data_IF_475959022096
#
_entry.id   IF_475959022096
#
_cell.length_a   1.000
_cell.length_b   1.000
_cell.length_c   1.000
_cell.angle_alpha   90.00
_cell.angle_beta   90.00
_cell.angle_gamma   90.00
#
_symmetry.space_group_name_H-M   'P 1'
#
loop_
_entity.id
_entity.type
_entity.pdbx_description
1 polymer ?
#
# COMPACT_ATOMS: atom_id res chain seq x y z
N UNK A 1 -5.58 2.34 13.28
CA UNK A 1 -6.89 2.29 12.16
C UNK A 1 -8.17 3.56 12.32
N UNK A 2 -7.84 4.21 11.21
CA UNK A 2 -8.38 5.24 11.09
C UNK A 2 -9.93 4.89 10.71
N UNK A 3 -10.37 4.04 10.10
CA UNK A 3 -11.75 3.76 9.87
C UNK A 3 -12.40 2.89 11.04
N UNK A 4 -13.21 3.02 11.46
CA UNK A 4 -13.87 2.68 12.66
C UNK A 4 -14.99 1.28 11.72
N UNK A 5 -14.99 -0.08 11.86
CA UNK A 5 -15.54 -0.90 11.04
C UNK A 5 -15.43 -1.28 10.07
N UNK A 6 -13.88 -1.19 9.18
CA UNK A 6 -13.12 -1.60 8.50
C UNK A 6 -12.02 -2.33 8.39
N UNK A 7 -11.76 -3.41 7.92
CA UNK A 7 -10.72 -4.37 8.17
C UNK A 7 -9.60 -3.64 8.16
N UNK A 8 -8.40 -4.24 8.69
CA UNK A 8 -7.16 -3.91 8.33
C UNK A 8 -6.82 -4.94 6.86
N UNK A 9 -5.67 -4.77 6.62
CA UNK A 9 -4.43 -5.29 5.11
C UNK A 9 -4.78 -6.61 5.81
N UNK A 10 -4.57 -7.39 4.62
CA UNK A 10 -4.25 -9.00 4.73
C UNK A 10 -3.24 -9.23 4.19
N UNK A 11 -2.42 -10.86 4.98
CA UNK A 11 -1.44 -11.04 4.59
C UNK A 11 -2.13 -12.72 3.84
N UNK A 12 -1.66 -12.36 2.46
CA UNK A 12 -1.81 -13.78 1.48
C UNK A 12 -0.74 -14.11 0.40
N UNK A 13 -1.29 -15.42 0.68
CA UNK A 13 -2.36 -16.34 0.23
C UNK A 13 -2.23 -16.96 1.90
N UNK A 14 -4.09 -16.87 1.85
CA UNK A 14 -4.63 -18.25 2.72
C UNK A 14 -5.77 -19.17 2.26
N UNK A 15 -6.41 -19.80 2.98
CA UNK A 15 -7.45 -20.41 2.17
C UNK A 15 -8.55 -19.60 2.18
N UNK A 16 -9.43 -19.56 1.58
CA UNK A 16 -10.35 -18.49 1.13
C UNK A 16 -10.03 -16.81 0.95
N UNK A 17 -8.60 -16.50 0.77
CA UNK A 17 -8.29 -15.26 0.47
C UNK A 17 -8.93 -14.71 -0.30
N UNK A 18 -10.17 -14.26 -1.07
CA UNK A 18 -10.61 -13.14 -1.35
C UNK A 18 -10.31 -13.81 -2.77
N UNK A 19 -10.52 -15.04 -3.16
CA UNK A 19 -10.34 -15.30 -4.65
C UNK A 19 -9.04 -14.89 -5.31
N UNK A 20 -8.24 -14.41 -4.32
CA UNK A 20 -6.63 -14.64 -4.87
C UNK A 20 -5.54 -15.19 -5.02
N UNK A 21 -5.69 -15.51 -6.10
CA UNK A 21 -4.65 -16.60 -6.85
C UNK A 21 -3.40 -16.49 -6.83
N UNK A 22 -2.89 -15.35 -6.63
CA UNK A 22 -1.36 -14.72 -6.87
C UNK A 22 -0.60 -15.35 -5.73
N UNK A 23 0.42 -15.63 -6.89
CA UNK A 23 1.75 -16.49 -5.98
C UNK A 23 2.42 -15.12 -5.37
N UNK A 24 3.34 -15.02 -4.44
CA UNK A 24 4.37 -14.37 -3.76
C UNK A 24 5.39 -14.59 -4.43
N UNK A 25 5.76 -13.35 -5.00
CA UNK A 25 7.32 -13.11 -5.98
C UNK A 25 8.47 -13.79 -5.06
N UNK A 26 8.44 -13.31 -3.52
CA UNK A 26 9.56 -13.39 -2.21
C UNK A 26 8.81 -14.14 -1.31
N UNK A 27 9.33 -15.21 -0.93
CA UNK A 27 8.83 -16.04 0.52
C UNK A 27 7.54 -16.72 0.12
N UNK A 28 6.96 -16.81 0.90
CA UNK A 28 5.90 -17.07 1.26
C UNK A 28 4.01 -16.58 1.38
N UNK A 29 4.36 -15.45 1.17
CA UNK A 29 3.37 -14.34 1.80
C UNK A 29 3.69 -13.05 0.77
N UNK A 30 2.61 -12.52 0.97
CA UNK A 30 2.44 -10.83 0.15
C UNK A 30 1.36 -10.26 1.01
N UNK A 31 1.31 -8.69 1.20
CA UNK A 31 0.56 -8.07 1.36
C UNK A 31 -0.50 -7.60 0.53
N UNK A 32 -1.64 -7.84 0.53
CA UNK A 32 -2.89 -6.92 0.23
C UNK A 32 -3.83 -5.75 0.55
N UNK A 33 -3.50 -4.83 0.23
CA UNK A 33 -4.72 -3.09 0.38
C UNK A 33 -5.07 -2.97 -0.17
N UNK A 34 -6.78 -2.36 0.27
CA UNK A 34 -7.69 -1.88 0.01
C UNK A 34 -8.05 -0.46 0.18
N UNK A 35 -8.54 0.34 -1.08
CA UNK A 35 -9.58 1.19 -1.12
C UNK A 35 -11.17 0.96 -1.29
N UNK A 36 -11.78 1.17 -0.68
CA UNK A 36 -13.24 1.16 -0.82
C UNK A 36 -14.01 2.06 -1.68
N UNK A 37 -15.34 1.83 -1.62
CA UNK A 37 -16.29 3.41 -2.40
C UNK A 37 -17.43 3.91 -1.17
N UNK A 38 -16.46 3.80 -0.15
CA UNK A 38 -17.10 4.61 1.37
C UNK A 38 -15.99 5.20 1.85
N UNK A 39 -15.13 6.10 0.51
CA UNK A 39 -14.23 6.78 1.02
C UNK A 39 -13.42 6.32 2.21
N UNK A 40 -12.90 4.89 2.61
CA UNK A 40 -11.83 4.53 3.73
C UNK A 40 -10.96 3.82 2.36
N UNK A 41 -9.92 3.81 3.22
CA UNK A 41 -8.26 2.75 2.75
C UNK A 41 -7.84 2.18 3.69
N UNK A 42 -6.54 1.59 2.92
CA UNK A 42 -5.87 0.83 4.48
C UNK A 42 -4.44 1.15 4.26
N UNK A 43 -3.47 1.18 5.07
CA UNK A 43 -2.71 1.16 5.34
C UNK A 43 -1.79 0.61 6.58
N UNK A 44 -0.18 0.19 6.32
CA UNK A 44 0.74 -0.60 7.08
C UNK A 44 1.78 0.08 7.56
N UNK A 45 2.28 0.47 8.79
CA UNK A 45 3.42 1.25 9.53
C UNK A 45 4.35 0.38 9.65
N UNK A 46 5.71 0.77 9.63
CA UNK A 46 6.84 -0.06 10.04
C UNK A 46 7.84 1.40 10.73
N UNK A 47 8.68 1.00 12.43
CA UNK A 47 9.60 1.58 12.88
C UNK A 47 10.02 1.03 12.13
N UNK A 48 11.49 2.44 11.40
CA UNK A 48 12.51 2.32 11.17
C UNK A 48 13.69 2.39 12.63
N UNK A 49 15.06 1.15 12.13
CA UNK A 49 15.37 0.60 13.03
C UNK A 49 16.67 2.02 12.96
N UNK A 50 16.47 3.04 12.03
CA UNK A 50 17.15 4.24 11.60
C UNK A 50 16.43 5.16 11.21
N UNK A 51 16.08 6.12 12.21
CA UNK A 51 15.33 7.69 11.47
C UNK A 51 15.69 8.02 10.03
N UNK A 52 14.47 8.33 8.71
CA UNK A 52 15.30 9.01 8.07
C UNK A 52 15.57 10.69 8.41
N UNK A 53 16.79 11.11 7.84
CA UNK A 53 16.85 12.38 8.08
C UNK A 53 16.67 13.31 7.08
N UNK A 54 16.10 14.47 7.46
CA UNK A 54 16.10 15.68 6.57
C UNK A 54 16.94 16.48 5.06
N UNK A 55 18.36 15.73 5.65
CA UNK A 55 19.36 16.08 5.02
C UNK A 55 19.89 15.30 3.62
N UNK A 56 19.18 14.19 3.98
CA UNK A 56 19.33 13.02 2.94
C UNK A 56 18.69 12.00 2.04
N UNK A 57 18.78 11.81 1.14
CA UNK A 57 18.24 11.05 -0.19
C UNK A 57 18.71 9.90 0.22
N UNK A 58 17.35 8.63 0.18
CA UNK A 58 17.10 7.19 0.55
C UNK A 58 16.85 6.82 -0.83
N UNK A 59 16.97 5.46 -1.81
CA UNK A 59 16.65 5.09 -2.13
C UNK A 59 15.85 3.59 -1.57
N UNK A 60 14.68 2.56 -2.10
CA UNK A 60 13.98 2.29 -1.68
C UNK A 60 12.97 1.81 -2.89
N UNK A 61 12.55 0.46 -2.67
CA UNK A 61 12.06 -0.26 -4.00
C UNK A 61 11.31 -1.78 -3.11
N UNK A 62 10.03 -1.80 -4.42
CA UNK A 62 9.32 -2.70 -3.74
C UNK A 62 8.74 -3.00 -5.05
N UNK A 63 8.11 -4.74 -4.90
CA UNK A 63 7.04 -5.26 -6.33
C UNK A 63 5.47 -5.06 -6.10
N UNK A 64 5.04 -3.98 -6.51
CA UNK A 64 3.90 -3.90 -6.75
C UNK A 64 2.75 -5.05 -7.64
N UNK A 65 1.78 -5.35 -7.48
CA UNK A 65 0.86 -5.19 -8.72
C UNK A 65 -0.83 -5.20 -8.05
N UNK A 66 -1.70 -5.44 -9.45
CA UNK A 66 -2.76 -5.46 -8.65
C UNK A 66 -3.37 -7.24 -9.71
N UNK A 67 -3.95 -7.39 -8.58
CA UNK A 67 -4.64 -9.29 -9.24
C UNK A 67 -5.76 -8.75 -10.13
N UNK A 68 -6.60 -10.16 -11.25
CA UNK A 68 -7.43 -9.97 -11.63
C UNK A 68 -8.68 -9.80 -10.98
N UNK A 69 -8.68 -10.59 -9.29
CA UNK A 69 -9.74 -10.64 -8.61
C UNK A 69 -9.39 -11.16 -7.30
N UNK A 70 -10.19 -9.66 -6.70
CA UNK A 70 -10.00 -9.63 -4.87
C UNK A 70 -11.20 -9.60 -4.64
N UNK A 71 -11.80 -10.49 -4.49
CA UNK A 71 -13.41 -10.55 -4.03
C UNK A 71 -13.65 -10.25 -2.12
N UNK A 72 -13.90 -8.70 -2.15
CA UNK A 72 -14.31 -8.71 -0.87
C UNK A 72 -15.87 -7.93 -0.44
N UNK A 73 -16.26 -7.74 0.79
CA UNK A 73 -17.77 -6.82 1.09
C UNK A 73 -17.36 -5.46 0.61
N UNK A 74 -18.48 -5.48 0.44
CA UNK A 74 -19.03 -3.85 -0.20
C UNK A 74 -19.84 -3.14 0.88
N UNK A 75 -19.54 -2.25 1.70
CA UNK A 75 -20.14 -1.40 2.41
C UNK A 75 -21.87 -0.50 2.26
N UNK A 76 -21.82 -0.70 0.69
CA UNK A 76 -22.48 0.11 -0.49
C UNK A 76 -23.64 -1.25 -0.99
N UNK A 77 -23.37 -2.33 -0.92
CA UNK A 77 -23.50 -3.69 -1.28
C UNK A 77 -23.59 -4.81 -0.38
N UNK A 78 -24.23 -4.72 0.42
CA UNK A 78 -23.96 -5.56 2.28
C UNK A 78 -24.15 -6.87 1.91
N UNK A 79 -25.33 -7.07 0.91
CA UNK A 79 -25.81 -8.21 0.35
C UNK A 79 -24.79 -9.22 -0.86
N UNK A 80 -23.36 -8.54 -0.95
CA UNK A 80 -22.86 -8.60 -2.10
C UNK A 80 -21.70 -8.48 -1.91
N UNK A 81 -20.85 -9.55 -1.85
CA UNK A 81 -19.42 -9.85 -2.49
C UNK A 81 -19.08 -9.10 -3.90
N UNK A 82 -17.98 -8.07 -4.01
CA UNK A 82 -17.44 -7.65 -5.00
C UNK A 82 -16.53 -7.94 -5.56
N UNK A 83 -15.50 -7.28 -6.65
CA UNK A 83 -14.63 -7.70 -7.20
C UNK A 83 -14.09 -6.20 -7.16
N UNK A 84 -12.98 -5.94 -6.07
CA UNK A 84 -12.11 -4.60 -5.87
C UNK A 84 -10.67 -4.57 -6.60
N UNK A 85 -11.45 -4.61 -8.05
CA UNK A 85 -10.70 -4.81 -9.36
C UNK A 85 -10.37 -3.44 -9.57
N UNK A 86 -10.65 -2.27 -9.24
CA UNK A 86 -10.00 -0.82 -10.02
C UNK A 86 -8.73 -0.60 -9.03
N UNK A 87 -7.64 0.04 -10.53
CA UNK A 87 -6.29 0.11 -9.83
C UNK A 87 -5.95 1.60 -8.74
N UNK A 88 -5.22 1.18 -7.92
CA UNK A 88 -4.79 2.14 -7.14
C UNK A 88 -3.07 2.38 -7.17
N UNK A 89 -3.34 3.65 -6.08
CA UNK A 89 -1.72 4.19 -6.21
C UNK A 89 -1.59 3.18 -4.56
N UNK A 90 0.02 3.38 -4.95
CA UNK A 90 1.00 3.20 -3.30
C UNK A 90 1.22 4.73 -2.80
N UNK A 91 0.64 5.33 -1.75
CA UNK A 91 1.46 6.20 -1.22
C UNK A 91 1.91 5.97 -0.50
N UNK A 92 3.70 6.74 -0.04
CA UNK A 92 4.55 6.27 0.80
C UNK A 92 4.73 7.67 1.66
N UNK A 93 4.63 7.52 3.47
CA UNK A 93 4.51 8.60 4.50
C UNK A 93 5.69 8.82 5.14
N UNK A 94 6.60 9.49 5.39
CA UNK A 94 7.02 9.26 6.39
C UNK A 94 6.10 9.93 7.50
N UNK A 95 6.58 9.29 9.40
CA UNK A 95 5.81 9.69 10.12
C UNK A 95 6.50 9.71 11.34
N UNK A 96 6.63 10.10 12.69
CA UNK A 96 6.84 9.77 14.37
C UNK A 96 6.35 8.80 14.52
N UNK A 97 5.24 8.02 14.34
CA UNK A 97 4.42 7.15 15.28
C UNK A 97 3.79 6.39 13.93
N UNK A 98 3.05 5.02 14.47
CA UNK A 98 2.52 4.10 14.04
C UNK A 98 1.38 4.09 13.16
N UNK A 99 0.62 5.99 14.19
CA UNK A 99 -0.19 6.34 12.96
C UNK A 99 -0.67 7.73 12.39
N UNK A 100 0.82 8.08 12.79
CA UNK A 100 1.03 9.61 12.43
C UNK A 100 1.34 9.69 11.08
N UNK A 101 0.97 9.77 10.08
CA UNK A 101 1.86 10.12 8.68
C UNK A 101 1.74 11.72 8.39
N UNK A 102 3.30 12.17 8.52
CA UNK A 102 3.69 13.11 8.36
C UNK A 102 3.63 14.49 7.06
N UNK A 103 4.55 13.66 6.29
CA UNK A 103 5.33 13.84 5.14
C UNK A 103 5.45 12.60 3.82
N UNK A 104 4.07 13.00 2.95
CA UNK A 104 4.23 12.17 1.63
C UNK A 104 5.67 12.37 0.75
N UNK A 105 6.26 11.24 1.23
CA UNK A 105 7.65 11.22 0.80
C UNK A 105 8.00 10.41 -0.93
N UNK A 106 6.88 9.78 -0.81
CA UNK A 106 6.57 8.57 -2.25
C UNK A 106 4.95 8.72 -3.21
N UNK A 107 5.24 8.59 -4.24
CA UNK A 107 3.74 8.21 -4.71
C UNK A 107 4.08 7.28 -6.13
N UNK A 108 3.66 5.83 -6.61
CA UNK A 108 3.72 5.26 -7.23
C UNK A 108 2.84 5.86 -8.69
N UNK A 109 2.57 5.54 -9.85
CA UNK A 109 1.70 5.87 -10.75
C UNK A 109 0.60 4.95 -10.20
N UNK A 110 -0.36 5.08 -11.37
CA UNK A 110 -1.09 4.11 -10.91
C UNK A 110 -1.28 2.59 -11.31
N UNK A 111 -1.18 1.84 -10.47
CA UNK A 111 -1.02 -0.15 -10.63
C UNK A 111 -2.21 -0.39 -11.30
N UNK A 112 -1.70 -1.08 -12.48
CA UNK A 112 -2.34 -1.60 -13.42
C UNK A 112 -2.37 -3.06 -14.18
N UNK A 113 -0.64 -3.24 -13.70
CA UNK A 113 -0.17 -4.34 -13.69
C UNK A 113 -0.81 -5.80 -13.43
N UNK A 114 -0.69 -6.84 -14.06
CA UNK A 114 -1.25 -8.15 -13.21
C UNK A 114 -0.01 -9.11 -13.19
N UNK A 115 1.25 -8.42 -13.49
CA UNK A 115 2.14 -9.32 -12.93
C UNK A 115 3.49 -8.54 -12.11
N UNK A 116 3.98 -9.31 -10.89
CA UNK A 116 4.16 -8.42 -10.15
C UNK A 116 5.59 -7.65 -10.84
N UNK A 117 5.75 -6.32 -10.79
CA UNK A 117 7.05 -5.19 -11.39
C UNK A 117 7.43 -4.48 -9.85
N UNK A 118 8.63 -4.57 -10.35
CA UNK A 118 9.75 -3.68 -9.36
C UNK A 118 8.92 -2.22 -9.66
N UNK A 119 8.88 -1.14 -8.37
CA UNK A 119 8.76 0.12 -8.45
C UNK A 119 9.89 0.52 -7.54
N UNK A 120 10.80 1.58 -7.94
CA UNK A 120 12.02 2.37 -7.32
C UNK A 120 11.61 3.61 -6.64
N UNK A 121 11.44 4.05 -5.63
CA UNK A 121 11.32 5.26 -5.14
C UNK A 121 12.46 6.09 -4.84
N UNK A 122 12.72 7.29 -4.79
CA UNK A 122 13.20 8.31 -4.31
C UNK A 122 13.33 9.12 -3.56
N UNK A 123 13.23 8.93 -1.63
CA UNK A 123 13.02 9.75 -0.53
C UNK A 123 13.76 11.11 -0.19
N UNK A 124 13.24 12.13 -0.29
CA UNK A 124 14.05 13.04 -0.20
C UNK A 124 13.26 13.84 1.00
N UNK A 125 13.32 13.14 2.26
CA UNK A 125 12.62 13.96 3.71
C UNK A 125 12.96 15.47 3.80
N UNK A 126 11.94 16.23 4.30
CA UNK A 126 11.95 17.68 4.37
C UNK A 126 12.16 17.54 5.93
N UNK A 127 11.82 16.97 7.18
CA UNK A 127 12.15 16.29 8.13
C UNK A 127 12.49 14.81 8.57
N UNK A 128 12.81 14.74 9.85
CA UNK A 128 13.38 13.80 10.05
C UNK A 128 12.07 12.55 10.20
N UNK A 129 11.85 11.45 10.07
CA UNK A 129 11.03 10.19 10.34
C UNK A 129 11.26 8.91 11.18
N UNK A 130 10.70 8.73 11.91
CA UNK A 130 11.24 7.54 12.76
C UNK A 130 10.04 6.14 11.96
N UNK A 131 9.12 6.72 11.22
CA UNK A 131 8.16 5.39 10.61
C UNK A 131 8.17 5.81 9.56
N UNK A 132 8.16 4.63 8.50
CA UNK A 132 7.33 4.54 7.20
C UNK A 132 5.92 4.13 7.35
N UNK A 133 5.30 4.61 6.45
CA UNK A 133 3.69 4.24 6.30
C UNK A 133 3.44 3.95 4.91
N UNK A 134 2.74 2.59 4.31
CA UNK A 134 2.48 2.73 2.75
C UNK A 134 0.65 2.42 3.02
N UNK A 135 0.81 3.39 2.10
CA UNK A 135 -1.30 3.56 2.01
C UNK A 135 -1.66 3.41 0.66
N UNK A 136 -2.67 2.35 0.95
CA UNK A 136 -3.18 2.23 -0.69
C UNK A 136 -4.21 3.25 -1.05
N UNK A 137 -4.15 3.78 -2.17
CA UNK A 137 -5.01 5.64 -2.38
C UNK A 137 -5.68 5.15 -3.47
N UNK A 138 -6.80 6.25 -3.98
CA UNK A 138 -7.45 5.82 -5.14
C UNK A 138 -6.79 6.92 -6.27
N UNK A 139 -7.14 6.75 -7.44
CA UNK A 139 -6.24 7.89 -8.33
C UNK A 139 -6.82 8.87 -8.59
N UNK A 140 -6.06 9.80 -7.54
CA UNK A 140 -6.52 11.43 -7.96
C UNK A 140 -6.22 12.51 -8.73
N UNK A 141 -6.97 13.20 -9.27
CA UNK A 141 -8.17 13.76 -8.27
C UNK A 141 -9.55 12.66 -9.10
N UNK A 142 -9.96 12.24 -8.54
CA UNK A 142 -11.39 11.52 -8.28
C UNK A 142 -12.24 12.00 -7.94
N UNK A 143 -13.51 11.68 -9.02
CA UNK A 143 -14.77 12.02 -8.12
C UNK A 143 -15.69 11.64 -7.24
N UNK A 144 -15.88 10.30 -7.33
CA UNK A 144 -16.12 8.98 -6.84
C UNK A 144 -15.18 7.64 -6.18
N UNK A 145 -15.27 7.75 -4.71
CA UNK A 145 -14.73 6.72 -4.52
C UNK A 145 -15.24 5.52 -4.90
N UNK A 146 -14.36 4.39 -4.83
CA UNK A 146 -14.18 3.10 -5.57
C UNK A 146 -13.67 1.49 -4.25
N UNK A 147 -13.90 0.70 -5.55
CA UNK A 147 -13.47 -0.53 -4.81
C UNK A 147 -12.21 -1.04 -5.69
N UNK A 148 -11.08 -0.55 -4.96
CA UNK A 148 -9.65 -1.11 -5.60
C UNK A 148 -8.52 -1.52 -4.51
N UNK A 149 -8.04 -2.60 -5.20
CA UNK A 149 -7.01 -2.69 -4.76
C UNK A 149 -5.60 -3.02 -4.89
N UNK A 150 -4.40 -2.66 -4.13
CA UNK A 150 -3.15 -3.53 -4.52
C UNK A 150 -2.22 -4.15 -3.60
N UNK A 151 -1.72 -4.97 -4.36
CA UNK A 151 -0.85 -6.09 -3.63
C UNK A 151 1.02 -5.44 -3.35
N UNK A 152 1.67 -5.84 -2.47
CA UNK A 152 3.15 -5.63 -2.20
C UNK A 152 3.66 -6.88 -1.42
N UNK A 153 4.97 -6.69 -2.17
CA UNK A 153 5.79 -7.97 -1.96
C UNK A 153 7.33 -7.36 -1.82
N UNK A 154 8.39 -7.96 -1.32
CA UNK A 154 9.95 -8.14 -1.91
C UNK A 154 10.42 -6.24 -1.63
N UNK A 155 9.55 -5.65 -0.86
CA UNK A 155 10.13 -4.62 -0.05
C UNK A 155 11.60 -4.63 -0.13
N UNK A 156 12.69 -4.09 -0.38
CA UNK A 156 14.24 -3.45 -0.13
C UNK A 156 14.01 -2.95 1.12
N UNK A 157 15.26 -2.79 1.29
CA UNK A 157 16.22 -1.73 2.66
C UNK A 157 16.04 -0.51 2.20
N UNK A 158 15.42 0.65 2.99
CA UNK A 158 15.86 1.85 2.75
C UNK A 158 17.26 2.51 3.07
N UNK A 159 18.06 2.93 1.62
CA UNK A 159 18.97 2.61 1.49
C UNK A 159 19.52 4.25 1.32
N UNK A 160 20.09 4.94 2.93
CA UNK A 160 21.16 6.74 2.28
C UNK A 160 22.17 6.43 1.26
N UNK A 161 21.47 6.93 -0.22
CA UNK A 161 22.69 7.11 -1.02
C UNK A 161 23.82 7.39 -0.78
N UNK A 162 24.65 7.07 -1.10
CA UNK A 162 26.25 7.97 -0.81
C UNK A 162 26.61 8.64 -1.67
N UNK A 163 27.12 10.03 -1.27
CA UNK A 163 27.54 11.06 -2.16
C UNK A 163 28.85 10.49 -3.06
#
# INVERSE_FOLDING_TARGET
MHFRGETPPDVLPVEGGWENNTKPIHGNTFIAMVVRDNDSWEAISQELQYPMQSDSTYEFSIALMQSKTHISPSRLKPDKKVNFNKPTKLRIWGGDSHCNAIELIGVSPLIKNHDWQKYTFEFNPTQDHKFIIFEAMYDTPYSTPYNGHILLDMASTIKKKTK
#
